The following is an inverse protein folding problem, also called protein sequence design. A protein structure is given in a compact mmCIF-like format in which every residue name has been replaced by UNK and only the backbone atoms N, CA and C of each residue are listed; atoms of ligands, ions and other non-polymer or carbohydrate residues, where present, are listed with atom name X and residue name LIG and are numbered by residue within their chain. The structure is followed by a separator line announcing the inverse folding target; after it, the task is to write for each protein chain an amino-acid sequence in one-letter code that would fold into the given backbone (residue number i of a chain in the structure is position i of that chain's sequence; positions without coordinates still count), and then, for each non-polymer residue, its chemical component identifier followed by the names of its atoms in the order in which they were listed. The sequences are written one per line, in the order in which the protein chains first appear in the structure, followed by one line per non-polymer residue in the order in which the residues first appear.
data_IF_777624494599
#
_entry.id   IF_777624494599
#
_cell.length_a   1.000
_cell.length_b   1.000
_cell.length_c   1.000
_cell.angle_alpha   90.00
_cell.angle_beta   90.00
_cell.angle_gamma   90.00
#
_symmetry.space_group_name_H-M   'P 1'
#
loop_
_entity.id
_entity.type
_entity.pdbx_description
1 polymer ?
#
# COMPACT_ATOMS: atom_id res chain seq x y z
N UNK A 1 -8.53 -2.76 12.49
CA UNK A 1 -7.49 -2.71 13.48
C UNK A 1 -6.30 -1.47 12.56
N UNK A 2 -5.50 -0.95 12.95
CA UNK A 2 -4.15 -0.34 12.01
C UNK A 2 -3.31 -1.95 12.18
N UNK A 3 -2.49 -1.96 10.79
CA UNK A 3 -1.65 -3.24 10.65
C UNK A 3 -0.45 -2.76 11.69
N UNK A 4 -0.23 -3.49 12.46
CA UNK A 4 1.06 -3.91 13.18
C UNK A 4 2.20 -4.09 11.96
N UNK A 5 2.99 -3.30 11.90
CA UNK A 5 4.15 -3.15 10.70
C UNK A 5 5.17 -4.59 11.49
N UNK A 6 5.09 -5.29 11.52
CA UNK A 6 6.05 -6.39 12.32
C UNK A 6 7.64 -6.02 12.38
N UNK A 7 7.84 -6.21 13.75
CA UNK A 7 9.30 -5.47 14.01
C UNK A 7 10.11 -6.54 14.22
N UNK A 8 10.54 -7.42 12.76
CA UNK A 8 11.32 -8.48 13.21
C UNK A 8 12.28 -8.43 11.15
N UNK A 9 12.72 -7.48 11.08
CA UNK A 9 14.25 -6.93 10.55
C UNK A 9 15.35 -8.10 10.82
N UNK A 10 15.62 -8.39 11.99
CA UNK A 10 16.99 -8.81 12.58
C UNK A 10 17.16 -10.82 12.67
N UNK A 11 16.15 -11.30 11.61
CA UNK A 11 16.78 -12.80 11.27
C UNK A 11 16.29 -13.18 10.02
N UNK A 12 16.23 -11.82 8.81
CA UNK A 12 16.22 -12.24 7.22
C UNK A 12 17.55 -12.13 6.72
N UNK A 13 17.43 -13.31 5.45
CA UNK A 13 18.23 -12.90 4.63
C UNK A 13 18.17 -11.22 4.35
N UNK A 14 19.20 -11.01 3.55
CA UNK A 14 19.34 -9.58 3.03
C UNK A 14 18.53 -9.15 2.00
N UNK A 15 18.20 -10.37 1.06
CA UNK A 15 17.49 -10.04 -0.31
C UNK A 15 15.98 -9.96 -0.25
N UNK A 16 15.33 -10.76 1.22
CA UNK A 16 14.10 -10.56 2.28
C UNK A 16 13.64 -9.07 2.61
N UNK A 17 14.98 -9.05 3.46
CA UNK A 17 14.94 -7.84 3.97
C UNK A 17 13.99 -6.63 2.88
N UNK A 18 14.59 -6.58 1.83
CA UNK A 18 14.18 -5.56 1.36
C UNK A 18 12.26 -5.19 0.75
N UNK A 19 12.34 -6.57 0.31
CA UNK A 19 10.54 -7.15 0.03
C UNK A 19 9.97 -7.00 0.97
N UNK A 20 10.39 -7.33 2.13
CA UNK A 20 9.36 -6.79 3.85
C UNK A 20 9.66 -5.71 3.90
N UNK A 21 10.03 -4.63 3.94
CA UNK A 21 10.40 -3.08 3.37
C UNK A 21 9.18 -2.46 2.43
N UNK A 22 9.40 -2.96 1.39
CA UNK A 22 8.61 -2.75 0.62
C UNK A 22 6.93 -3.37 0.71
N UNK A 23 6.53 -4.33 1.30
CA UNK A 23 5.71 -4.89 1.85
C UNK A 23 4.72 -4.03 3.00
N UNK A 24 5.56 -3.83 4.05
CA UNK A 24 5.28 -3.02 5.15
C UNK A 24 5.16 -1.42 4.70
N UNK A 25 5.54 -1.28 3.63
CA UNK A 25 5.46 0.74 2.59
C UNK A 25 3.99 0.25 2.38
N UNK A 26 3.68 -0.29 1.50
CA UNK A 26 2.23 -0.57 0.83
C UNK A 26 1.27 -0.93 2.00
N UNK A 27 1.75 -1.34 2.99
CA UNK A 27 0.50 -1.76 4.22
C UNK A 27 0.37 -0.61 4.83
N UNK A 28 1.53 0.55 5.10
CA UNK A 28 1.25 1.95 5.77
C UNK A 28 0.24 2.54 4.92
N UNK A 29 0.38 2.64 3.56
CA UNK A 29 -0.34 3.42 2.40
C UNK A 29 -1.74 3.12 2.09
N UNK A 30 -1.76 1.46 2.44
CA UNK A 30 -3.19 1.20 2.41
C UNK A 30 -4.26 1.78 3.65
N UNK A 31 -3.17 1.79 4.72
CA UNK A 31 -4.34 2.52 6.15
C UNK A 31 -4.31 3.47 5.79
N UNK A 32 -3.54 4.30 5.38
CA UNK A 32 -3.66 5.98 5.43
C UNK A 32 -4.88 6.13 4.22
N UNK A 33 -4.88 5.30 3.02
CA UNK A 33 -5.87 4.63 2.22
C UNK A 33 -7.28 5.02 2.83
N UNK A 34 -7.53 3.98 3.33
CA UNK A 34 -8.62 3.61 4.52
C UNK A 34 -9.28 4.80 5.25
N UNK A 35 -8.14 5.00 6.32
CA UNK A 35 -8.31 6.25 7.19
C UNK A 35 -9.21 7.02 6.47
N UNK A 36 -8.57 7.89 5.65
CA UNK A 36 -8.93 8.78 5.13
C UNK A 36 -9.62 8.83 4.12
N UNK A 37 -10.22 8.02 3.71
CA UNK A 37 -11.64 7.91 2.71
C UNK A 37 -12.82 7.18 3.86
N UNK A 38 -12.26 6.71 5.14
CA UNK A 38 -13.40 6.80 5.94
C UNK A 38 -13.70 8.43 6.88
N UNK A 39 -12.80 8.89 6.94
CA UNK A 39 -12.43 10.44 7.95
C UNK A 39 -13.37 11.26 7.37
N UNK A 40 -13.19 11.02 5.42
CA UNK A 40 -13.80 11.44 4.45
C UNK A 40 -15.57 11.27 4.35
N UNK A 41 -15.95 9.95 4.73
CA UNK A 41 -16.97 9.96 4.78
C UNK A 41 -18.01 10.11 6.40
N UNK A 42 -17.32 10.39 7.06
CA UNK A 42 -17.66 11.08 8.36
C UNK A 42 -18.13 12.48 8.88
N UNK A 43 -16.81 13.57 7.83
CA UNK A 43 -17.49 14.98 8.00
C UNK A 43 -18.21 15.69 7.51
N UNK A 44 -19.12 16.30 8.03
CA UNK A 44 -19.87 17.09 7.05
C UNK A 44 -19.91 18.47 6.59
N UNK A 45 -18.03 18.75 6.94
CA UNK A 45 -17.49 19.78 6.01
C UNK A 45 -17.03 19.76 4.42
N UNK A 46 -17.39 19.72 3.59
CA UNK A 46 -16.89 19.73 2.24
C UNK A 46 -15.50 20.28 1.50
N UNK A 47 -15.12 21.19 2.61
CA UNK A 47 -14.18 21.35 2.20
C UNK A 47 -12.92 20.17 3.11
N UNK A 48 -13.03 19.97 4.00
CA UNK A 48 -12.49 18.96 4.58
C UNK A 48 -12.64 17.58 4.44
N UNK A 49 -14.14 17.34 3.41
CA UNK A 49 -13.90 16.06 2.23
C UNK A 49 -12.69 16.49 1.69
N UNK A 50 -12.98 17.35 0.77
CA UNK A 50 -12.10 17.35 -0.99
C UNK A 50 -10.77 17.19 -0.15
N UNK A 51 -10.12 17.88 0.70
CA UNK A 51 -8.74 17.37 0.82
C UNK A 51 -8.21 16.12 1.46
N UNK A 52 -9.40 15.33 2.35
CA UNK A 52 -8.94 14.01 2.56
C UNK A 52 -9.29 12.83 1.35
N UNK A 53 -9.99 13.15 0.50
CA UNK A 53 -10.03 12.09 -0.81
C UNK A 53 -8.77 12.86 -1.76
N UNK A 54 -8.65 13.74 -1.78
CA UNK A 54 -7.50 14.39 -2.63
C UNK A 54 -5.91 13.83 -2.14
N UNK A 55 -5.78 13.67 0.11
CA UNK A 55 -4.68 12.62 0.08
C UNK A 55 -4.90 11.19 -0.07
N UNK A 56 -6.15 10.86 0.25
CA UNK A 56 -6.42 9.35 -0.08
C UNK A 56 -6.05 8.95 -1.54
N UNK A 57 -6.07 9.73 -2.72
CA UNK A 57 -5.34 9.51 -3.99
C UNK A 57 -4.11 9.89 -4.18
N UNK A 58 -3.50 10.69 -3.43
CA UNK A 58 -1.54 10.49 -3.48
C UNK A 58 -1.30 9.28 -2.86
N UNK A 59 -1.94 8.70 -1.64
CA UNK A 59 -1.44 7.56 -0.89
C UNK A 59 -1.49 6.41 -2.07
N UNK A 60 -2.26 6.38 -2.82
CA UNK A 60 -2.91 5.31 -3.97
C UNK A 60 -1.44 5.29 -4.95
N UNK A 61 -0.94 7.04 -5.31
CA UNK A 61 0.03 6.69 -6.16
C UNK A 61 1.30 6.41 -5.15
N UNK A 62 1.54 6.22 -4.02
CA UNK A 62 2.67 5.42 -3.24
C UNK A 62 2.33 4.37 -3.63
N UNK A 63 1.33 3.92 -3.32
CA UNK A 63 1.01 2.33 -3.27
C UNK A 63 1.50 1.84 -4.64
N UNK A 64 1.12 2.28 -6.04
CA UNK A 64 1.69 2.03 -7.40
C UNK A 64 3.03 1.89 -7.26
N UNK A 65 3.69 3.11 -6.54
CA UNK A 65 4.96 3.06 -6.62
C UNK A 65 5.78 2.29 -5.91
N UNK A 66 5.24 1.92 -4.63
CA UNK A 66 6.33 0.66 -3.99
C UNK A 66 6.08 -0.66 -4.69
N UNK A 67 4.33 -0.90 -5.03
CA UNK A 67 4.31 -2.22 -6.03
C UNK A 67 4.64 -2.28 -6.69
N UNK A 68 4.94 -1.39 -7.66
CA UNK A 68 5.99 -1.26 -9.20
C UNK A 68 7.38 -2.09 -8.92
N UNK A 69 8.02 -1.34 -7.73
CA UNK A 69 9.15 -2.04 -7.53
C UNK A 69 9.37 -3.18 -6.69
N UNK A 70 8.53 -3.80 -6.00
CA UNK A 70 8.35 -5.20 -5.26
C UNK A 70 7.96 -6.08 -6.55
N UNK A 71 7.49 -5.64 -7.34
CA UNK A 71 7.39 -6.67 -8.69
C UNK A 71 8.77 -6.75 -9.33
N UNK A 72 9.77 -6.16 -9.13
CA UNK A 72 11.33 -5.97 -9.63
C UNK A 72 12.56 -7.48 -8.58
N UNK A 73 11.41 -7.48 -7.47
CA UNK A 73 12.62 -8.03 -6.22
C UNK A 73 11.58 -9.36 -5.95
N UNK A 74 10.60 -9.74 -6.26
CA UNK A 74 9.68 -10.86 -5.82
C UNK A 74 8.88 -11.19 -7.36
N UNK A 75 9.80 -11.87 -7.89
CA UNK A 75 9.12 -13.01 -9.27
C UNK A 75 8.23 -13.52 -8.67
N UNK A 76 8.37 -14.27 -7.55
CA UNK A 76 6.94 -15.41 -7.53
C UNK A 76 5.48 -14.75 -7.27
N UNK A 77 5.64 -13.25 -6.90
CA UNK A 77 4.49 -12.23 -6.48
C UNK A 77 3.77 -11.51 -8.30
N UNK A 78 5.25 -11.71 -8.70
CA UNK A 78 5.06 -11.20 -10.00
C UNK A 78 4.19 -12.27 -10.85
N UNK A 79 4.69 -12.84 -11.41
CA UNK A 79 4.13 -14.39 -11.96
C UNK A 79 2.69 -14.54 -11.27
N UNK A 80 2.18 -14.50 -10.05
CA UNK A 80 1.07 -14.45 -9.22
C UNK A 80 0.26 -13.63 -9.88
N UNK A 81 0.69 -11.98 -9.63
CA UNK A 81 0.07 -10.91 -9.80
C UNK A 81 -0.99 -10.95 -11.60
N UNK A 82 0.00 -11.25 -12.34
CA UNK A 82 -0.02 -11.53 -13.61
C UNK A 82 -1.24 -12.34 -13.84
N UNK A 83 -1.13 -13.58 -13.15
CA UNK A 83 -2.18 -14.39 -13.77
C UNK A 83 -3.88 -14.13 -12.85
N UNK A 84 -3.55 -13.57 -12.04
CA UNK A 84 -4.99 -12.90 -11.59
C UNK A 84 -5.19 -11.51 -11.57
N UNK A 85 -4.43 -10.70 -12.52
CA UNK A 85 -5.10 -9.53 -13.36
C UNK A 85 -5.86 -9.42 -14.12
N UNK A 86 -6.87 -9.20 -13.52
CA UNK A 86 -8.41 -8.48 -14.45
C UNK A 86 -8.18 -7.49 -15.53
N UNK A 87 -6.90 -7.10 -15.76
CA UNK A 87 -6.78 -5.97 -16.73
C UNK A 87 -6.16 -6.88 -17.88
N UNK A 88 -5.74 -8.24 -17.80
CA UNK A 88 -5.87 -8.78 -18.72
C UNK A 88 -6.92 -9.31 -19.98
N UNK A 89 -7.87 -8.77 -19.54
CA UNK A 89 -9.56 -8.86 -20.40
C UNK A 89 -9.74 -7.69 -21.06
#
# INVERSE_FOLDING_TARGET
MLSEIPAILEELDSEDIDKEVLRAAIIAEFDAVNIYEQMAGLTNDDNLRTVLLDIAKEEKLHIAMFQSVLLEYDQEYLEIMADYSLARK
#
